data_IF_374766411590
#
_entry.id   IF_374766411590
#
_cell.length_a   1.000
_cell.length_b   1.000
_cell.length_c   1.000
_cell.angle_alpha   90.00
_cell.angle_beta   90.00
_cell.angle_gamma   90.00
#
_symmetry.space_group_name_H-M   'P 1'
#
loop_
_entity.id
_entity.type
_entity.pdbx_description
1 polymer ?
#
# COMPACT_ATOMS: atom_id res chain seq x y z
N UNK A 1 22.51 -40.07 -26.37
CA UNK A 1 21.09 -40.41 -25.93
C UNK A 1 21.69 -40.24 -24.11
N UNK A 2 20.87 -38.85 -24.09
CA UNK A 2 21.82 -37.90 -22.94
C UNK A 2 20.44 -37.67 -21.64
N UNK A 3 20.20 -37.85 -20.11
CA UNK A 3 20.04 -37.60 -19.35
C UNK A 3 19.56 -36.40 -19.04
N UNK A 4 18.61 -36.16 -18.86
CA UNK A 4 18.33 -34.41 -17.98
C UNK A 4 17.97 -34.70 -16.73
N UNK A 5 18.23 -34.36 -15.68
CA UNK A 5 17.90 -34.59 -14.49
C UNK A 5 16.76 -33.04 -14.66
N UNK A 6 16.16 -33.14 -13.50
CA UNK A 6 15.41 -31.79 -12.70
C UNK A 6 15.50 -32.11 -11.24
N UNK A 7 15.79 -31.49 -10.72
CA UNK A 7 15.32 -31.55 -8.92
C UNK A 7 14.72 -31.44 -8.26
N UNK A 8 13.92 -31.74 -7.18
CA UNK A 8 12.76 -31.66 -6.89
C UNK A 8 12.65 -31.15 -5.50
N UNK A 9 11.68 -30.33 -4.86
CA UNK A 9 11.18 -30.16 -4.19
C UNK A 9 8.94 -30.52 -3.52
N UNK A 10 9.05 -31.21 -2.84
CA UNK A 10 8.37 -31.46 -1.55
C UNK A 10 6.89 -30.18 -1.98
N UNK A 11 5.54 -30.80 -2.07
CA UNK A 11 4.96 -32.24 -1.45
C UNK A 11 5.29 -32.38 0.01
N UNK A 12 4.25 -31.82 1.01
CA UNK A 12 3.35 -32.59 1.74
C UNK A 12 1.95 -32.19 2.01
N UNK A 13 0.79 -32.97 2.33
CA UNK A 13 0.80 -34.26 3.22
C UNK A 13 -0.40 -35.12 3.89
N UNK A 14 -1.10 -34.80 3.95
CA UNK A 14 -2.25 -35.71 4.38
C UNK A 14 -2.76 -36.20 5.83
N UNK A 15 -3.91 -36.42 6.30
CA UNK A 15 -4.67 -37.50 7.51
C UNK A 15 -5.16 -36.10 8.70
N UNK A 16 -5.59 -37.09 9.75
CA UNK A 16 -7.18 -36.78 9.94
C UNK A 16 -7.42 -37.57 10.98
N UNK A 17 -8.69 -37.55 12.06
CA UNK A 17 -9.41 -38.85 12.71
C UNK A 17 -9.11 -38.25 14.40
N UNK A 18 -9.93 -38.44 15.28
CA UNK A 18 -11.26 -38.08 15.59
C UNK A 18 -11.88 -38.26 17.17
N UNK A 19 -12.92 -37.75 17.43
CA UNK A 19 -13.63 -38.54 18.46
C UNK A 19 -13.15 -37.98 19.91
N UNK A 20 -14.02 -37.06 21.41
CA UNK A 20 -15.41 -37.50 21.23
C UNK A 20 -15.88 -36.49 22.47
N UNK A 21 -17.11 -35.46 22.53
CA UNK A 21 -18.16 -34.98 23.60
C UNK A 21 -17.64 -34.74 25.03
N UNK A 22 -18.48 -33.58 25.61
CA UNK A 22 -19.25 -32.91 25.40
C UNK A 22 -19.46 -31.60 26.55
N UNK A 23 -19.86 -30.62 26.63
CA UNK A 23 -21.24 -30.27 27.09
C UNK A 23 -21.50 -28.43 26.85
N UNK A 24 -22.62 -28.24 26.61
CA UNK A 24 -22.52 -26.91 26.58
C UNK A 24 -23.28 -26.49 27.58
N UNK A 25 -22.71 -25.24 27.83
CA UNK A 25 -24.39 -24.41 28.06
C UNK A 25 -23.65 -22.39 27.62
N UNK A 26 -23.97 -21.68 26.93
CA UNK A 26 -24.74 -20.38 27.26
C UNK A 26 -23.76 -19.19 28.09
N UNK A 27 -23.42 -17.79 27.59
CA UNK A 27 -23.22 -16.98 28.17
C UNK A 27 -21.62 -16.18 27.94
N UNK A 28 -21.32 -15.39 27.95
CA UNK A 28 -20.13 -14.47 28.34
C UNK A 28 -19.01 -14.57 27.62
N UNK A 29 -18.49 -14.31 26.72
CA UNK A 29 -17.25 -13.95 25.80
C UNK A 29 -17.28 -12.41 25.10
N UNK A 30 -17.30 -11.37 26.16
CA UNK A 30 -16.55 -9.65 25.73
C UNK A 30 -15.50 -10.14 24.80
N UNK A 31 -15.52 -9.93 23.54
CA UNK A 31 -14.04 -10.11 22.72
C UNK A 31 -13.11 -9.09 23.58
N UNK A 32 -11.62 -9.40 24.02
CA UNK A 32 -11.03 -8.58 24.15
C UNK A 32 -10.32 -7.25 23.67
N UNK A 33 -11.01 -7.24 22.70
CA UNK A 33 -11.10 -5.76 22.31
C UNK A 33 -11.04 -4.62 23.64
N UNK A 34 -10.37 -3.73 23.70
CA UNK A 34 -9.68 -2.97 24.62
C UNK A 34 -11.29 -1.91 24.86
N UNK A 35 -11.70 -2.40 26.00
CA UNK A 35 -13.35 -1.54 25.94
C UNK A 35 -13.76 -0.19 26.10
N UNK A 36 -12.57 0.19 26.60
CA UNK A 36 -12.23 1.97 26.85
C UNK A 36 -11.91 2.66 25.71
N UNK A 37 -11.93 1.94 24.65
CA UNK A 37 -11.50 2.37 23.03
C UNK A 37 -13.26 2.09 22.29
N UNK A 38 -13.79 1.03 22.84
CA UNK A 38 -15.25 1.02 21.90
C UNK A 38 -16.51 2.14 23.18
N UNK A 39 -16.59 1.76 24.14
CA UNK A 39 -17.22 2.32 24.90
C UNK A 39 -17.29 3.79 24.72
N UNK A 40 -16.88 4.83 24.08
CA UNK A 40 -16.19 5.99 23.39
C UNK A 40 -16.74 6.32 22.12
N UNK A 41 -17.01 5.23 21.54
CA UNK A 41 -17.79 5.21 19.74
C UNK A 41 -19.19 4.91 19.99
N UNK A 42 -19.91 5.89 19.69
CA UNK A 42 -21.86 5.69 19.24
C UNK A 42 -21.71 5.30 17.96
N UNK A 43 -20.64 4.67 17.31
CA UNK A 43 -20.95 4.53 15.50
C UNK A 43 -19.90 3.02 15.52
N UNK A 44 -20.37 2.21 14.79
CA UNK A 44 -19.97 0.99 14.18
C UNK A 44 -18.64 1.33 13.41
N UNK A 45 -17.73 0.05 13.84
CA UNK A 45 -16.69 0.34 12.81
C UNK A 45 -16.46 -0.78 12.14
N UNK A 46 -15.17 -0.07 10.67
CA UNK A 46 -14.97 -0.80 9.66
C UNK A 46 -13.16 -1.26 9.44
N UNK A 47 -13.23 -2.36 8.77
CA UNK A 47 -11.59 -2.62 8.33
C UNK A 47 -11.52 -3.50 7.53
N UNK A 48 -10.35 -2.96 7.00
CA UNK A 48 -9.25 -3.45 6.09
C UNK A 48 -8.68 -4.23 6.64
N UNK A 49 -8.39 -5.42 6.26
CA UNK A 49 -7.36 -6.16 6.12
C UNK A 49 -6.19 -6.79 5.04
N UNK A 50 -5.54 -5.49 4.54
CA UNK A 50 -4.53 -5.29 3.87
C UNK A 50 -3.63 -6.33 3.57
N UNK A 51 -3.12 -7.30 2.61
CA UNK A 51 -2.16 -8.28 2.41
C UNK A 51 -0.80 -7.27 1.19
N UNK A 52 -0.66 -6.13 1.67
CA UNK A 52 0.85 -4.90 0.57
C UNK A 52 1.18 -4.89 1.24
N UNK A 53 2.43 -3.84 0.57
CA UNK A 53 3.52 -3.75 1.00
C UNK A 53 3.19 -2.14 1.65
N UNK A 54 3.99 -1.22 1.87
CA UNK A 54 3.68 0.33 2.31
C UNK A 54 2.71 1.20 2.20
N UNK A 55 3.21 1.29 0.68
CA UNK A 55 2.89 2.45 -0.43
C UNK A 55 1.35 1.93 -1.07
N UNK A 56 1.20 0.25 -1.41
CA UNK A 56 -0.12 -0.20 -1.26
C UNK A 56 -0.76 -0.25 -0.13
N UNK A 57 -0.50 0.05 1.30
CA UNK A 57 -1.39 -0.21 2.53
C UNK A 57 -1.60 1.23 2.30
N UNK A 58 -0.73 1.87 2.05
CA UNK A 58 -1.33 3.85 2.02
C UNK A 58 -2.18 3.85 1.18
N UNK A 59 -2.39 3.23 -0.24
CA UNK A 59 -3.42 3.31 -0.93
C UNK A 59 -4.66 2.21 -0.48
N UNK A 60 -4.79 1.45 0.16
CA UNK A 60 -5.18 0.40 0.45
C UNK A 60 -6.17 1.21 1.92
N UNK A 61 -5.35 2.17 2.70
CA UNK A 61 -5.73 2.92 3.88
C UNK A 61 -6.26 4.63 3.11
N UNK A 62 -6.06 4.62 2.12
CA UNK A 62 -6.65 5.55 1.45
C UNK A 62 -7.91 5.78 0.94
N UNK A 63 -8.48 4.34 -0.14
CA UNK A 63 -9.91 3.46 0.31
C UNK A 63 -10.61 3.46 1.27
N UNK A 64 -9.99 2.95 2.13
CA UNK A 64 -10.83 3.26 3.56
C UNK A 64 -11.17 4.14 4.35
N UNK A 65 -10.07 5.33 4.24
CA UNK A 65 -10.74 6.51 4.75
C UNK A 65 -11.57 7.10 3.55
N UNK A 66 -11.76 7.43 2.33
CA UNK A 66 -12.80 7.86 1.26
C UNK A 66 -14.00 6.98 1.53
N UNK A 67 -13.86 5.62 1.36
CA UNK A 67 -15.03 5.53 2.00
C UNK A 67 -15.41 6.37 3.46
N UNK A 68 -15.06 6.79 4.32
CA UNK A 68 -15.37 7.44 5.46
C UNK A 68 -15.21 8.81 5.37
N UNK A 69 -15.19 9.68 4.14
CA UNK A 69 -15.64 11.54 4.08
C UNK A 69 -16.65 11.36 4.07
N UNK A 70 -17.34 12.93 4.39
CA UNK A 70 -18.41 13.26 4.86
C UNK A 70 -19.49 13.39 3.95
N UNK A 71 -19.11 12.33 2.29
CA UNK A 71 -19.87 12.60 1.78
C UNK A 71 -20.47 10.82 1.21
N UNK A 72 -19.60 9.94 1.81
CA UNK A 72 -19.98 8.70 1.69
C UNK A 72 -20.65 7.66 2.31
N UNK A 73 -20.49 6.58 1.90
CA UNK A 73 -21.57 5.20 2.81
C UNK A 73 -21.40 4.63 3.56
N UNK A 74 -20.08 5.24 4.66
CA UNK A 74 -19.15 4.76 5.08
C UNK A 74 -18.96 5.85 6.59
N UNK A 75 -19.62 7.44 6.20
CA UNK A 75 -19.33 8.03 7.49
C UNK A 75 -20.13 7.93 8.48
N UNK A 76 -20.35 6.96 8.89
CA UNK A 76 -21.56 6.42 10.26
C UNK A 76 -20.30 5.77 10.77
N UNK A 77 -19.17 5.38 10.58
CA UNK A 77 -18.03 4.48 10.94
C UNK A 77 -16.95 4.66 11.47
N UNK A 78 -16.08 4.27 11.92
CA UNK A 78 -14.62 4.71 12.43
C UNK A 78 -13.52 3.43 11.64
N UNK A 79 -12.89 4.32 10.70
CA UNK A 79 -11.69 3.16 9.70
C UNK A 79 -10.69 2.69 11.20
N UNK A 80 -10.43 1.48 10.99
CA UNK A 80 -9.34 0.78 11.56
C UNK A 80 -8.23 0.57 10.56
N UNK A 81 -6.81 1.43 10.55
CA UNK A 81 -6.05 1.45 9.78
C UNK A 81 -4.97 0.30 10.26
N UNK A 82 -4.52 -0.72 8.87
CA UNK A 82 -3.64 -1.17 9.49
C UNK A 82 -2.16 -1.14 8.95
N UNK A 83 -1.36 -2.06 10.30
CA UNK A 83 0.67 -2.06 9.84
C UNK A 83 0.58 -1.93 8.78
N UNK A 84 1.71 -1.56 8.51
CA UNK A 84 2.73 -1.55 6.97
C UNK A 84 3.43 -3.42 7.39
N UNK A 85 3.38 -3.91 6.54
CA UNK A 85 3.55 -5.26 6.18
C UNK A 85 4.81 -5.51 5.19
N UNK A 86 5.83 -6.03 5.50
CA UNK A 86 7.22 -5.90 4.42
C UNK A 86 7.25 -7.14 3.52
N UNK A 87 5.88 -7.00 3.02
CA UNK A 87 5.98 -8.00 1.52
C UNK A 87 7.01 -7.77 0.89
N UNK A 88 7.41 -7.06 0.70
CA UNK A 88 8.19 -6.74 -0.24
C UNK A 88 9.80 -6.05 0.09
N UNK A 89 10.28 -5.63 1.32
CA UNK A 89 10.71 -4.95 2.15
C UNK A 89 11.66 -5.66 3.04
N UNK A 90 11.35 -6.86 3.75
CA UNK A 90 11.94 -7.55 4.67
C UNK A 90 10.55 -8.96 4.76
N UNK A 91 11.01 -9.60 4.17
CA UNK A 91 9.66 -10.57 4.09
C UNK A 91 9.59 -11.83 5.36
N UNK A 92 8.72 -11.31 6.42
CA UNK A 92 8.98 -11.64 8.32
C UNK A 92 9.86 -10.88 9.14
N UNK A 93 9.87 -9.55 8.56
CA UNK A 93 9.89 -8.43 9.16
C UNK A 93 9.00 -7.55 10.34
N UNK A 94 9.84 -6.76 10.99
CA UNK A 94 8.99 -6.14 11.79
C UNK A 94 7.62 -5.17 11.26
N UNK A 95 6.50 -4.93 11.60
CA UNK A 95 5.53 -4.18 11.37
C UNK A 95 5.54 -3.18 11.65
N UNK A 96 5.40 -2.09 10.98
CA UNK A 96 5.25 -0.60 11.51
C UNK A 96 3.95 -0.01 11.27
N UNK A 97 3.71 0.35 12.66
CA UNK A 97 2.03 1.01 12.69
C UNK A 97 2.07 2.69 11.60
N UNK A 98 0.88 2.58 11.31
CA UNK A 98 0.62 3.78 10.51
C UNK A 98 1.02 4.81 11.28
N UNK A 99 0.64 5.31 12.32
CA UNK A 99 0.93 6.19 13.03
C UNK A 99 1.91 6.87 13.40
N UNK A 100 2.97 5.79 13.46
CA UNK A 100 5.02 5.90 12.94
C UNK A 100 5.09 6.60 11.97
N UNK A 101 4.28 6.69 10.84
CA UNK A 101 4.75 7.28 9.78
C UNK A 101 4.41 8.25 9.65
N UNK A 102 2.63 8.25 9.45
CA UNK A 102 2.11 9.68 9.22
C UNK A 102 1.21 10.00 10.82
N UNK A 103 1.36 11.66 10.59
CA UNK A 103 0.63 12.65 11.95
C UNK A 103 -1.15 11.88 11.79
N UNK A 104 -1.75 10.77 12.65
CA UNK A 104 -2.78 10.37 12.45
C UNK A 104 -3.86 11.66 13.38
N UNK A 105 -2.87 12.37 14.16
CA UNK A 105 -4.13 13.76 14.72
C UNK A 105 -4.64 14.63 13.95
N UNK A 106 -3.58 15.23 13.22
CA UNK A 106 -3.42 16.11 11.91
C UNK A 106 -4.70 15.37 10.52
N UNK A 107 -4.44 14.18 10.37
CA UNK A 107 -4.96 13.53 9.59
C UNK A 107 -6.75 13.52 10.01
N UNK A 108 -6.87 13.03 11.27
CA UNK A 108 -8.08 12.97 11.99
C UNK A 108 -8.95 14.41 12.03
N UNK A 109 -8.16 15.60 12.13
CA UNK A 109 -8.23 17.07 11.99
C UNK A 109 -8.87 17.42 11.15
N UNK A 110 -7.51 16.66 9.87
CA UNK A 110 -8.19 17.30 8.39
C UNK A 110 -9.54 16.50 7.73
N UNK A 111 -10.04 15.47 8.63
CA UNK A 111 -10.88 14.52 7.61
C UNK A 111 -12.63 14.71 8.07
N UNK A 112 -12.34 15.43 9.86
CA UNK A 112 -13.48 15.23 10.41
C UNK A 112 -13.67 14.28 10.98
N UNK A 113 -12.55 13.16 11.33
CA UNK A 113 -13.16 11.80 11.05
C UNK A 113 -12.09 11.02 12.57
N UNK A 114 -13.42 10.16 13.32
CA UNK A 114 -12.07 9.48 13.90
C UNK A 114 -11.20 8.24 13.35
N UNK A 115 -10.21 7.98 13.64
CA UNK A 115 -9.56 7.00 13.11
C UNK A 115 -8.71 6.40 13.86
N UNK A 116 -8.91 4.87 13.95
CA UNK A 116 -7.87 3.80 14.93
C UNK A 116 -6.97 2.67 14.15
N UNK A 117 -6.37 2.73 14.70
CA UNK A 117 -5.02 1.40 14.75
C UNK A 117 -5.77 0.15 15.25
N UNK A 118 -4.96 -0.89 14.55
CA UNK A 118 -5.14 -2.28 15.13
C UNK A 118 -4.70 -2.19 16.06
N UNK A 119 -3.75 -1.72 16.83
CA UNK A 119 -2.70 -1.63 18.16
C UNK A 119 -3.71 -1.26 19.47
N UNK A 120 -4.72 -0.28 18.92
CA UNK A 120 -5.50 0.60 19.73
C UNK A 120 -7.23 -0.24 19.75
N UNK A 121 -7.51 -1.05 18.61
CA UNK A 121 -8.60 -2.01 18.91
C UNK A 121 -8.05 -3.27 19.64
N UNK A 122 -7.00 -3.70 19.00
CA UNK A 122 -6.76 -5.58 19.74
C UNK A 122 -5.34 -5.53 20.36
N UNK A 123 -4.95 -6.38 21.12
CA UNK A 123 -3.96 -6.23 21.60
C UNK A 123 -2.77 -7.28 21.11
N UNK A 124 -2.09 -7.00 20.42
CA UNK A 124 -1.39 -7.64 19.31
C UNK A 124 -0.32 -8.69 20.22
N UNK A 125 0.12 -8.91 21.63
CA UNK A 125 0.28 -9.73 22.12
C UNK A 125 -0.37 -10.85 22.51
N UNK A 126 -1.93 -10.59 22.18
CA UNK A 126 -3.01 -11.60 22.76
C UNK A 126 -2.67 -13.17 22.35
N UNK A 127 -2.24 -14.57 23.23
CA UNK A 127 -2.61 -15.61 22.31
C UNK A 127 -4.31 -15.72 22.16
N UNK A 128 -5.10 -15.05 22.99
CA UNK A 128 -6.53 -15.57 22.48
C UNK A 128 -6.65 -15.12 21.14
N UNK A 129 -7.06 -16.42 20.33
CA UNK A 129 -7.37 -16.99 18.85
C UNK A 129 -9.30 -15.93 19.07
N UNK A 130 -9.48 -15.52 17.56
CA UNK A 130 -10.97 -14.84 18.39
C UNK A 130 -11.29 -15.12 16.74
N UNK A 131 -12.20 -15.59 16.83
CA UNK A 131 -13.37 -16.11 15.84
C UNK A 131 -14.20 -14.39 14.93
N UNK A 132 -14.39 -14.31 13.52
CA UNK A 132 -14.58 -13.15 13.03
C UNK A 132 -15.27 -13.21 11.61
N UNK A 133 -16.30 -13.23 11.04
CA UNK A 133 -17.00 -13.04 9.85
C UNK A 133 -16.34 -11.76 8.83
N UNK A 134 -16.07 -12.31 7.83
CA UNK A 134 -15.57 -11.44 6.62
C UNK A 134 -16.22 -11.50 5.62
N UNK A 135 -16.06 -10.64 4.70
CA UNK A 135 -16.51 -10.75 3.10
C UNK A 135 -15.44 -11.34 2.62
N UNK A 136 -15.11 -12.36 1.67
CA UNK A 136 -14.44 -12.39 0.00
C UNK A 136 -14.99 -11.70 -0.96
N UNK A 137 -14.22 -10.71 -1.33
CA UNK A 137 -14.45 -9.57 -2.32
C UNK A 137 -13.25 -9.91 -3.37
N UNK A 138 -12.71 -11.29 -3.89
CA UNK A 138 -11.77 -11.50 -4.33
C UNK A 138 -11.86 -13.03 -5.21
N UNK A 139 -12.95 -13.64 -4.78
CA UNK A 139 -13.17 -15.25 -4.94
C UNK A 139 -13.03 -16.12 -6.49
N UNK A 140 -13.00 -14.66 -7.74
CA UNK A 140 -12.97 -15.60 -8.78
C UNK A 140 -11.35 -15.42 -9.87
N UNK A 141 -10.52 -14.65 -9.56
CA UNK A 141 -9.41 -14.34 -10.26
C UNK A 141 -8.10 -15.77 -9.83
N UNK A 142 -8.19 -15.96 -8.48
CA UNK A 142 -7.16 -16.44 -8.35
C UNK A 142 -6.76 -17.89 -7.33
N UNK A 143 -7.47 -19.23 -7.87
CA UNK A 143 -7.65 -20.72 -7.16
C UNK A 143 -6.27 -20.80 -7.07
N UNK A 144 -5.10 -20.36 -7.84
CA UNK A 144 -3.59 -20.45 -7.44
C UNK A 144 -3.20 -20.74 -5.80
N UNK A 145 -4.07 -19.89 -5.22
CA UNK A 145 -3.11 -19.14 -4.12
C UNK A 145 -4.17 -18.18 -3.02
N UNK A 146 -5.00 -19.43 -1.95
CA UNK A 146 -5.33 -18.35 -0.71
C UNK A 146 -3.84 -18.17 -0.24
N UNK A 147 -2.87 -16.96 -0.68
CA UNK A 147 -1.69 -16.78 -0.24
C UNK A 147 -1.72 -16.17 0.97
N UNK A 148 -1.58 -16.45 2.07
CA UNK A 148 -1.09 -16.71 3.08
C UNK A 148 -1.32 -15.32 4.31
N UNK A 149 -3.02 -15.64 4.32
CA UNK A 149 -3.58 -14.47 5.13
C UNK A 149 -2.66 -14.09 6.43
N UNK A 150 -1.23 -14.06 6.54
CA UNK A 150 -0.50 -13.28 7.71
C UNK A 150 -0.93 -12.39 8.65
N UNK A 151 -1.78 -11.49 8.20
CA UNK A 151 -2.60 -10.49 8.86
C UNK A 151 -3.72 -11.05 10.17
N UNK A 152 -4.79 -12.00 9.58
CA UNK A 152 -5.18 -12.88 10.67
C UNK A 152 -4.57 -13.32 11.64
N UNK A 153 -3.41 -13.97 11.05
CA UNK A 153 -2.05 -14.90 12.05
C UNK A 153 -1.30 -13.78 13.10
N UNK A 154 -1.25 -12.76 12.71
CA UNK A 154 -0.52 -11.79 13.59
C UNK A 154 -1.39 -11.36 14.49
N UNK A 155 -2.57 -11.20 14.00
CA UNK A 155 -3.56 -10.52 14.68
C UNK A 155 -4.03 -11.44 15.89
N UNK A 156 -4.06 -12.41 16.02
CA UNK A 156 -4.81 -14.12 16.24
C UNK A 156 -6.21 -14.27 15.83
N UNK A 157 -6.68 -14.19 14.99
CA UNK A 157 -7.88 -14.24 14.02
C UNK A 157 -8.24 -15.55 13.18
N UNK A 158 -9.05 -16.09 13.88
CA UNK A 158 -10.12 -17.19 12.98
C UNK A 158 -10.93 -16.81 12.04
N UNK A 159 -10.53 -16.92 10.68
CA UNK A 159 -11.41 -16.13 9.76
C UNK A 159 -12.57 -16.51 9.35
N UNK A 160 -14.07 -16.59 9.70
CA UNK A 160 -14.83 -17.11 8.39
C UNK A 160 -15.25 -16.23 7.12
N UNK A 161 -15.47 -16.31 5.44
CA UNK A 161 -15.67 -15.75 4.51
C UNK A 161 -16.89 -16.33 4.60
N UNK A 162 -17.98 -14.57 4.09
CA UNK A 162 -18.30 -14.66 3.04
C UNK A 162 -18.25 -14.27 1.56
N UNK A 163 -18.64 -15.52 0.45
CA UNK A 163 -18.59 -14.54 -0.59
C UNK A 163 -19.57 -13.48 -1.32
N UNK A 164 -18.86 -12.24 -1.36
CA UNK A 164 -19.73 -11.08 -1.71
C UNK A 164 -20.25 -11.04 -3.52
N UNK A 165 -21.40 -10.36 -3.47
CA UNK A 165 -21.98 -10.61 -4.84
C UNK A 165 -21.00 -10.01 -5.47
N UNK A 166 -21.44 -10.78 -6.99
CA UNK A 166 -20.09 -10.07 -8.29
C UNK A 166 -20.66 -8.67 -8.65
N UNK A 167 -21.16 -8.28 -8.29
CA UNK A 167 -21.59 -6.68 -8.53
C UNK A 167 -21.16 -5.38 -8.06
N UNK A 168 -19.91 -6.17 -6.63
CA UNK A 168 -18.85 -5.31 -6.45
C UNK A 168 -17.60 -4.92 -7.46
N UNK A 169 -17.44 -5.79 -8.52
CA UNK A 169 -16.51 -6.18 -9.38
C UNK A 169 -16.66 -4.90 -10.34
N UNK A 170 -15.42 -4.54 -10.72
CA UNK A 170 -15.54 -3.73 -12.03
C UNK A 170 -15.77 -4.37 -13.80
N UNK A 171 -15.40 -5.42 -14.06
CA UNK A 171 -16.39 -6.12 -14.97
C UNK A 171 -16.65 -7.51 -14.59
N UNK A 172 -18.12 -7.74 -15.05
CA UNK A 172 -19.27 -8.66 -15.06
C UNK A 172 -18.31 -10.23 -15.12
N UNK A 173 -17.67 -10.11 -16.22
CA UNK A 173 -17.59 -11.20 -17.26
C UNK A 173 -16.85 -12.30 -16.57
N UNK A 174 -16.86 -14.07 -17.18
CA UNK A 174 -16.41 -14.57 -16.30
C UNK A 174 -15.33 -15.51 -17.00
N UNK A 175 -14.62 -14.48 -17.56
CA UNK A 175 -13.42 -14.93 -18.58
C UNK A 175 -11.71 -14.39 -17.86
N UNK A 176 -11.61 -13.92 -16.86
CA UNK A 176 -10.35 -13.13 -16.40
C UNK A 176 -10.75 -11.78 -16.11
N UNK A 177 -11.13 -11.98 -14.52
CA UNK A 177 -12.11 -10.93 -13.78
C UNK A 177 -10.82 -9.71 -13.39
N UNK A 178 -11.44 -8.63 -13.32
CA UNK A 178 -10.59 -7.42 -13.36
C UNK A 178 -10.86 -7.38 -11.68
N UNK A 179 -9.72 -7.20 -11.22
CA UNK A 179 -9.38 -7.33 -9.88
C UNK A 179 -9.89 -6.05 -8.93
N UNK A 180 -10.09 -4.96 -9.53
CA UNK A 180 -10.51 -4.13 -9.47
C UNK A 180 -12.07 -3.88 -8.98
N UNK A 181 -12.81 -3.18 -7.90
CA UNK A 181 -13.76 -3.25 -6.69
C UNK A 181 -14.09 -1.74 -6.98
N UNK A 182 -15.64 -1.77 -7.19
CA UNK A 182 -16.32 -0.80 -7.30
C UNK A 182 -16.28 0.01 -5.64
N UNK A 183 -16.01 1.19 -5.82
CA UNK A 183 -16.25 1.50 -3.80
C UNK A 183 -17.88 1.64 -3.49
N UNK A 184 -18.50 2.77 -4.78
CA UNK A 184 -20.28 2.28 -4.43
C UNK A 184 -20.75 1.07 -3.64
N UNK A 185 -20.69 -0.17 -4.69
CA UNK A 185 -21.00 -1.38 -4.66
C UNK A 185 -20.01 -2.00 -3.50
N UNK A 186 -19.08 -1.91 -2.90
CA UNK A 186 -18.48 -2.75 -1.61
C UNK A 186 -18.98 -1.55 -0.44
N UNK A 187 -19.61 -0.29 -0.47
CA UNK A 187 -20.06 0.17 0.64
C UNK A 187 -21.55 -0.24 1.12
N UNK A 188 -22.11 -0.29 -0.22
CA UNK A 188 -23.23 -0.96 0.28
C UNK A 188 -23.02 -2.19 1.49
N UNK A 189 -22.34 -3.33 0.89
CA UNK A 189 -22.05 -3.83 1.84
C UNK A 189 -22.07 -3.57 3.24
N UNK A 190 -22.03 -3.11 3.58
CA UNK A 190 -21.75 -1.82 4.95
C UNK A 190 -23.20 -1.89 5.57
N UNK A 191 -24.18 -1.52 4.99
CA UNK A 191 -25.48 -1.27 4.78
C UNK A 191 -26.50 -2.08 4.60
N UNK A 192 -26.85 -3.06 3.67
CA UNK A 192 -27.44 -3.78 2.99
C UNK A 192 -27.52 -5.18 4.02
N UNK A 193 -28.28 -5.74 5.39
CA UNK A 193 -28.82 -6.66 5.79
C UNK A 193 -29.37 -7.61 4.84
N UNK A 194 -28.78 -7.94 3.64
CA UNK A 194 -29.55 -9.20 2.91
C UNK A 194 -29.11 -10.87 3.72
N UNK A 195 -28.70 -10.54 5.13
CA UNK A 195 -28.38 -12.16 5.63
C UNK A 195 -29.04 -13.61 4.88
N UNK A 196 -30.12 -13.12 4.74
CA UNK A 196 -31.43 -14.42 4.17
C UNK A 196 -30.67 -14.55 2.40
N UNK A 197 -30.02 -14.28 1.83
CA UNK A 197 -29.77 -14.35 0.41
C UNK A 197 -28.13 -14.55 -0.07
N UNK A 198 -27.77 -14.64 1.09
CA UNK A 198 -25.62 -14.19 0.80
C UNK A 198 -25.93 -15.96 0.27
N UNK A 199 -24.89 -16.29 0.06
CA UNK A 199 -24.38 -17.73 0.23
C UNK A 199 -23.79 -17.59 1.67
N UNK A 200 -23.52 -19.60 2.16
CA UNK A 200 -23.41 -19.21 3.76
C UNK A 200 -21.86 -19.05 3.65
N UNK A 201 -21.52 -18.93 5.02
CA UNK A 201 -19.58 -18.70 5.06
C UNK A 201 -18.72 -19.83 4.84
N UNK A 202 -17.70 -19.55 4.55
CA UNK A 202 -16.89 -20.77 5.04
C UNK A 202 -16.55 -20.81 6.22
N UNK A 203 -16.10 -21.98 6.58
CA UNK A 203 -15.56 -22.71 8.16
C UNK A 203 -14.61 -22.10 8.22
N UNK A 204 -14.02 -21.04 8.96
CA UNK A 204 -12.88 -20.84 9.58
C UNK A 204 -11.48 -21.97 9.80
N UNK A 205 -10.28 -21.37 9.28
CA UNK A 205 -9.42 -22.50 9.77
C UNK A 205 -9.53 -23.36 10.80
N UNK A 206 -9.31 -22.59 12.37
CA UNK A 206 -8.98 -23.48 13.28
C UNK A 206 -10.00 -23.44 14.16
N UNK A 207 -10.77 -23.00 14.42
CA UNK A 207 -12.43 -23.42 15.67
C UNK A 207 -13.27 -23.96 14.62
N UNK A 208 -13.08 -23.98 13.34
CA UNK A 208 -14.15 -24.14 12.38
C UNK A 208 -15.63 -24.15 12.22
N UNK A 209 -15.66 -22.39 12.70
CA UNK A 209 -16.71 -21.93 13.08
C UNK A 209 -16.94 -21.30 11.65
N UNK A 210 -18.60 -20.93 11.45
CA UNK A 210 -19.11 -20.19 9.85
C UNK A 210 -19.46 -19.03 10.72
N UNK A 211 -18.94 -17.64 10.59
CA UNK A 211 -19.93 -16.90 10.73
C UNK A 211 -20.15 -15.67 9.62
N UNK A 212 -21.07 -15.37 9.50
CA UNK A 212 -21.80 -14.69 8.67
C UNK A 212 -21.09 -12.89 9.12
N UNK A 213 -20.68 -11.97 7.99
CA UNK A 213 -19.95 -10.94 8.10
C UNK A 213 -20.34 -9.99 9.08
N UNK A 214 -19.55 -9.75 10.25
CA UNK A 214 -19.94 -8.93 11.62
C UNK A 214 -21.05 -7.58 11.31
N UNK A 215 -21.58 -7.38 11.82
CA UNK A 215 -22.41 -6.20 11.89
C UNK A 215 -22.04 -4.23 12.18
N UNK A 216 -20.91 -5.05 13.56
CA UNK A 216 -20.14 -3.84 13.87
C UNK A 216 -19.16 -3.86 13.40
N UNK A 217 -18.25 -4.65 13.07
CA UNK A 217 -17.34 -4.53 12.30
C UNK A 217 -16.87 -4.86 10.86
N UNK A 218 -16.96 -4.27 9.56
CA UNK A 218 -16.80 -4.22 8.25
C UNK A 218 -15.69 -5.06 8.24
N UNK A 219 -15.80 -6.24 7.78
CA UNK A 219 -14.23 -6.97 7.40
C UNK A 219 -14.27 -7.34 6.05
N UNK A 220 -13.05 -7.31 5.48
CA UNK A 220 -12.29 -8.02 4.02
C UNK A 220 -11.38 -8.32 4.09
N UNK A 221 -11.01 -9.51 2.99
CA UNK A 221 -9.82 -9.84 2.78
C UNK A 221 -8.94 -9.37 1.64
N UNK A 222 -9.47 -7.56 1.15
CA UNK A 222 -8.41 -6.63 0.95
C UNK A 222 -9.01 -5.63 0.11
N UNK A 223 -8.59 -4.84 0.24
CA UNK A 223 -9.00 -3.26 -0.39
C UNK A 223 -8.51 -2.90 -1.10
N UNK A 224 -7.13 -3.63 -1.52
CA UNK A 224 -5.84 -3.25 -2.96
C UNK A 224 -6.43 -3.02 -3.94
N UNK A 225 -7.48 -3.47 -4.47
CA UNK A 225 -8.36 -3.38 -5.51
C UNK A 225 -9.43 -1.98 -5.37
N UNK A 226 -9.81 -1.42 -4.27
CA UNK A 226 -10.94 -0.79 -4.12
C UNK A 226 -10.98 0.79 -4.39
N UNK A 227 -9.74 1.15 -4.30
CA UNK A 227 -9.31 2.25 -5.25
C UNK A 227 -8.33 1.88 -6.18
N UNK A 228 -8.00 1.86 -7.30
CA UNK A 228 -7.07 1.43 -7.99
C UNK A 228 -5.73 2.59 -7.59
N UNK A 229 -4.49 2.61 -7.37
CA UNK A 229 -3.20 3.60 -7.88
C UNK A 229 -3.37 3.75 -9.06
N UNK A 230 -3.90 3.73 -9.82
CA UNK A 230 -4.33 4.18 -11.35
C UNK A 230 -5.48 5.49 -10.67
N UNK A 231 -6.31 5.16 -10.31
CA UNK A 231 -7.13 6.26 -10.04
C UNK A 231 -6.53 7.61 -9.42
N UNK A 232 -5.82 7.19 -8.24
CA UNK A 232 -5.26 8.13 -7.16
C UNK A 232 -4.32 8.86 -8.48
N UNK A 233 -4.03 8.47 -9.19
CA UNK A 233 -3.16 9.13 -10.49
C UNK A 233 -3.94 10.07 -11.21
N UNK A 234 -5.30 10.54 -10.58
CA UNK A 234 -5.98 11.36 -11.16
C UNK A 234 -6.61 12.42 -10.71
N UNK A 235 -6.33 13.60 -10.83
CA UNK A 235 -6.62 15.03 -10.57
C UNK A 235 -7.98 15.68 -9.59
N UNK A 236 -9.18 14.87 -10.08
CA UNK A 236 -10.83 14.53 -9.74
C UNK A 236 -10.59 13.02 -8.78
N UNK A 237 -9.51 12.59 -8.59
CA UNK A 237 -9.28 11.12 -7.80
C UNK A 237 -10.33 11.69 -6.71
N UNK A 238 -11.16 11.17 -5.43
CA UNK A 238 -11.73 11.00 -4.40
C UNK A 238 -10.18 10.92 -3.50
N UNK A 239 -9.52 9.98 -3.97
CA UNK A 239 -8.95 9.00 -3.20
C UNK A 239 -7.67 10.24 -2.71
N UNK A 240 -7.10 11.02 -3.40
CA UNK A 240 -5.96 11.92 -3.89
C UNK A 240 -6.71 13.12 -2.96
N UNK A 241 -7.53 13.92 -3.31
CA UNK A 241 -8.41 15.06 -2.74
C UNK A 241 -8.94 15.19 -1.64
N UNK A 242 -9.78 14.14 -1.40
CA UNK A 242 -9.95 13.79 -0.27
C UNK A 242 -9.30 13.31 0.88
N UNK A 243 -8.50 12.41 1.01
CA UNK A 243 -7.56 12.02 2.21
C UNK A 243 -6.04 11.68 1.61
N UNK A 244 -5.73 11.43 0.77
CA UNK A 244 -4.29 11.49 0.24
C UNK A 244 -3.41 13.16 0.24
N UNK A 245 -3.94 14.09 -0.20
CA UNK A 245 -3.60 15.19 0.22
C UNK A 245 -3.56 15.64 1.61
N UNK A 246 -4.02 15.01 2.69
CA UNK A 246 -3.69 15.63 4.15
C UNK A 246 -3.03 14.31 4.53
N UNK A 247 -2.38 13.18 4.21
CA UNK A 247 -1.39 12.18 4.80
C UNK A 247 0.21 13.14 4.77
N UNK A 248 0.05 13.75 5.67
CA UNK A 248 1.40 14.15 6.38
C UNK A 248 2.51 12.96 6.84
N UNK A 249 3.64 13.01 6.72
CA UNK A 249 4.32 12.29 7.20
C UNK A 249 5.17 12.98 8.99
N UNK A 250 5.00 12.00 9.67
CA UNK A 250 5.57 12.37 11.06
C UNK A 250 6.73 13.05 11.74
N UNK A 251 6.87 14.54 12.02
CA UNK A 251 8.33 14.45 12.60
C UNK A 251 9.34 14.02 12.51
N UNK A 252 9.34 12.93 13.01
CA UNK A 252 10.36 11.90 13.37
C UNK A 252 10.84 11.52 11.96
N UNK A 253 9.75 11.08 10.83
CA UNK A 253 10.45 10.80 9.44
C UNK A 253 10.51 11.85 8.85
N UNK A 254 10.19 13.26 9.27
CA UNK A 254 10.32 14.67 8.32
C UNK A 254 12.02 14.77 9.10
N UNK A 255 12.49 14.67 9.70
CA UNK A 255 13.32 14.80 10.61
C UNK A 255 14.23 14.03 10.53
N UNK A 256 14.42 12.59 9.92
CA UNK A 256 15.57 11.59 9.38
C UNK A 256 15.93 12.07 7.80
N UNK A 257 14.81 11.74 7.37
CA UNK A 257 14.49 12.18 5.89
C UNK A 257 15.50 13.32 5.57
N UNK A 258 15.00 14.52 5.94
CA UNK A 258 15.95 16.02 5.90
C UNK A 258 17.33 15.58 5.94
N UNK A 259 17.80 15.11 7.07
CA UNK A 259 18.94 14.51 7.59
C UNK A 259 19.84 14.32 6.93
N UNK A 260 19.28 13.13 5.61
CA UNK A 260 19.63 12.57 4.59
C UNK A 260 19.79 13.48 3.31
N UNK A 261 18.33 14.13 2.78
CA UNK A 261 18.68 14.99 1.95
C UNK A 261 19.50 15.87 1.83
N UNK A 262 19.80 16.29 3.22
CA UNK A 262 21.07 17.75 3.87
C UNK A 262 22.25 16.92 3.09
N UNK A 263 22.76 15.51 3.36
CA UNK A 263 24.27 14.89 3.38
C UNK A 263 23.99 15.00 1.97
N UNK A 264 23.14 14.21 1.04
CA UNK A 264 23.11 13.95 -0.19
C UNK A 264 23.55 15.56 -1.07
N UNK A 265 22.87 16.14 -0.25
CA UNK A 265 23.08 17.80 -1.05
C UNK A 265 24.58 18.45 -0.58
N UNK A 266 24.89 17.76 0.29
CA UNK A 266 26.14 18.39 0.50
C UNK A 266 26.18 19.74 1.41
N UNK A 267 24.43 20.23 2.26
CA UNK A 267 24.39 21.42 3.09
C UNK A 267 24.55 20.71 4.58
N UNK A 268 24.90 22.05 5.32
CA UNK A 268 25.22 22.06 6.83
C UNK A 268 23.56 21.27 7.13
N UNK A 269 23.40 21.35 8.72
CA UNK A 269 22.09 20.74 9.30
C UNK A 269 21.42 22.00 9.52
N UNK A 270 22.24 23.24 9.86
CA UNK A 270 21.48 24.36 10.10
C UNK A 270 21.08 24.98 8.57
N UNK A 271 21.51 24.95 7.62
CA UNK A 271 21.06 25.19 6.36
C UNK A 271 19.50 24.99 5.96
N UNK A 272 19.40 25.77 5.01
CA UNK A 272 17.79 25.48 4.41
C UNK A 272 18.42 24.68 3.41
N UNK A 273 17.00 23.57 2.93
CA UNK A 273 17.53 22.61 1.84
C UNK A 273 17.51 23.07 0.64
N UNK A 274 18.11 23.52 -0.25
CA UNK A 274 18.02 23.68 -1.79
C UNK A 274 17.11 23.39 -2.31
N UNK A 275 16.66 24.23 -3.64
CA UNK A 275 15.69 23.71 -4.50
C UNK A 275 16.57 22.28 -4.95
N UNK A 276 15.65 21.46 -5.45
CA UNK A 276 16.09 20.08 -6.69
C UNK A 276 15.15 18.90 -7.10
N UNK A 277 15.21 18.29 -8.10
CA UNK A 277 14.57 18.04 -8.89
C UNK A 277 14.85 16.27 -7.79
N UNK A 278 13.66 15.39 -7.56
CA UNK A 278 13.88 13.92 -7.23
C UNK A 278 13.33 12.84 -8.44
N UNK A 279 14.21 12.05 -8.66
CA UNK A 279 13.67 10.82 -9.70
C UNK A 279 13.47 10.15 -8.86
N UNK A 280 12.57 9.23 -9.66
CA UNK A 280 12.59 7.72 -9.14
C UNK A 280 12.06 6.65 -10.30
N UNK A 281 12.89 6.12 -10.47
CA UNK A 281 13.32 5.14 -11.47
C UNK A 281 12.75 3.55 -10.78
N UNK A 282 11.96 3.10 -11.37
CA UNK A 282 11.63 1.53 -10.84
C UNK A 282 11.93 0.78 -11.78
N UNK A 283 12.65 0.17 -11.51
CA UNK A 283 13.93 -0.44 -12.36
C UNK A 283 14.18 -2.47 -11.83
N UNK A 284 13.78 -2.49 -10.77
CA UNK A 284 14.20 -4.09 -10.04
C UNK A 284 13.01 -4.78 -10.11
N UNK A 285 12.09 -5.11 -8.99
CA UNK A 285 11.22 -6.07 -9.17
C UNK A 285 10.07 -6.39 -10.50
N UNK A 286 10.45 -4.79 -10.76
CA UNK A 286 9.55 -4.53 -12.33
C UNK A 286 9.73 -5.44 -13.74
N UNK A 287 10.81 -5.96 -13.45
CA UNK A 287 11.89 -7.24 -14.30
C UNK A 287 10.35 -7.97 -14.85
N UNK A 288 9.38 -8.62 -13.96
CA UNK A 288 8.78 -9.50 -13.99
C UNK A 288 7.41 -8.77 -15.33
N UNK A 289 6.95 -7.78 -15.48
CA UNK A 289 6.34 -7.13 -16.07
C UNK A 289 6.88 -6.89 -17.52
N UNK A 290 8.09 -6.95 -17.69
CA UNK A 290 8.26 -6.93 -18.98
C UNK A 290 8.21 -8.49 -19.69
N UNK A 291 8.50 -9.15 -19.18
CA UNK A 291 7.36 -10.78 -19.64
C UNK A 291 6.45 -10.98 -19.48
N UNK A 292 5.25 -10.28 -18.91
CA UNK A 292 3.72 -11.36 -18.74
C UNK A 292 3.22 -10.36 -18.76
N UNK A 293 3.34 -8.49 -19.06
CA UNK A 293 2.57 -7.89 -19.48
C UNK A 293 3.16 -7.37 -21.05
N UNK A 294 4.01 -7.15 -21.07
CA UNK A 294 4.40 -6.10 -22.73
C UNK A 294 5.45 -7.64 -23.36
N UNK A 295 5.82 -8.31 -23.19
CA UNK A 295 6.35 -9.34 -23.87
C UNK A 295 7.72 -8.96 -24.25
N UNK A 296 8.45 -8.01 -23.85
CA UNK A 296 9.52 -7.38 -24.55
C UNK A 296 10.90 -7.67 -23.31
N UNK A 297 12.07 -7.98 -23.71
CA UNK A 297 13.19 -8.58 -23.12
C UNK A 297 13.68 -7.40 -21.69
N UNK A 298 13.96 -7.79 -20.82
CA UNK A 298 14.25 -6.80 -19.60
C UNK A 298 15.21 -5.66 -20.05
N UNK A 299 16.16 -6.32 -21.22
CA UNK A 299 17.51 -5.14 -21.29
C UNK A 299 16.55 -4.26 -22.65
N UNK A 300 15.44 -4.21 -23.11
CA UNK A 300 14.66 -3.62 -23.86
C UNK A 300 13.23 -2.96 -23.25
N UNK A 301 12.96 -3.22 -21.77
CA UNK A 301 11.77 -3.38 -21.26
C UNK A 301 12.05 -2.07 -20.91
N UNK A 302 12.82 -1.85 -19.80
CA UNK A 302 12.96 -0.40 -19.13
C UNK A 302 13.33 0.84 -19.91
N UNK A 303 12.75 2.01 -19.41
CA UNK A 303 13.42 3.63 -19.82
C UNK A 303 15.02 3.49 -19.64
N UNK A 304 15.87 3.48 -20.74
CA UNK A 304 17.30 4.51 -20.79
C UNK A 304 17.07 5.47 -19.89
N UNK A 305 18.09 5.66 -19.11
CA UNK A 305 18.66 6.72 -18.65
C UNK A 305 18.36 8.29 -18.99
N UNK A 306 19.01 8.10 -20.44
CA UNK A 306 18.64 9.26 -21.51
C UNK A 306 17.03 9.45 -21.81
N UNK A 307 15.93 8.78 -21.07
CA UNK A 307 15.04 9.38 -21.37
C UNK A 307 14.83 10.61 -19.45
N UNK A 308 15.29 9.44 -18.86
CA UNK A 308 15.15 10.79 -17.48
C UNK A 308 16.01 11.96 -17.67
N UNK A 309 17.06 11.73 -18.30
CA UNK A 309 17.19 12.92 -18.97
C UNK A 309 16.69 14.53 -19.02
N UNK A 310 16.11 13.36 -20.24
CA UNK A 310 14.94 14.54 -21.13
C UNK A 310 13.82 15.24 -20.40
N UNK A 311 13.33 14.30 -19.43
CA UNK A 311 12.24 14.84 -18.16
C UNK A 311 12.77 15.63 -17.35
N UNK A 312 14.24 15.44 -17.26
CA UNK A 312 14.66 16.55 -15.97
C UNK A 312 15.07 17.16 -16.58
N UNK A 313 15.07 17.74 -18.31
CA UNK A 313 15.57 19.03 -18.52
C UNK A 313 13.75 19.65 -18.54
N UNK A 314 13.03 19.08 -19.13
CA UNK A 314 11.77 19.76 -19.21
C UNK A 314 11.49 20.28 -18.01
N UNK A 315 10.95 19.41 -16.64
CA UNK A 315 10.83 20.03 -15.21
C UNK A 315 11.86 20.90 -14.95
N UNK A 316 12.94 21.06 -15.22
CA UNK A 316 13.53 22.64 -15.03
C UNK A 316 13.32 23.39 -15.75
N UNK A 317 13.06 23.32 -17.22
CA UNK A 317 13.00 24.11 -17.97
C UNK A 317 11.65 24.83 -17.23
N UNK A 318 10.53 24.12 -17.22
CA UNK A 318 9.22 24.46 -16.38
C UNK A 318 8.86 24.74 -14.97
N UNK A 319 9.63 24.52 -13.96
CA UNK A 319 10.34 25.45 -12.60
C UNK A 319 10.74 26.63 -13.66
N UNK A 320 11.73 26.64 -13.74
CA UNK A 320 12.25 28.30 -14.27
C UNK A 320 10.86 28.84 -14.65
N UNK A 321 10.77 28.99 -16.00
CA UNK A 321 9.30 29.64 -16.41
C UNK A 321 8.41 30.09 -15.71
N UNK A 322 8.21 28.98 -14.28
CA UNK A 322 6.56 29.35 -13.49
C UNK A 322 7.22 30.07 -12.67
N UNK A 323 8.57 30.06 -12.48
CA UNK A 323 9.04 30.48 -10.57
C UNK A 323 10.54 31.30 -10.89
N UNK A 324 10.84 31.57 -11.62
CA UNK A 324 11.98 31.95 -11.67
C UNK A 324 13.14 31.68 -10.87
N UNK A 325 13.49 30.14 -10.53
CA UNK A 325 14.07 29.50 -10.10
C UNK A 325 14.95 28.40 -10.71
N UNK A 326 16.41 28.49 -10.79
CA UNK A 326 17.00 27.34 -11.35
C UNK A 326 17.10 26.17 -10.67
N UNK A 327 17.15 25.54 -11.06
CA UNK A 327 17.33 23.87 -10.21
C UNK A 327 18.13 23.15 -10.45
N UNK A 328 19.37 23.39 -10.36
CA UNK A 328 20.31 22.22 -11.03
C UNK A 328 20.43 20.58 -10.08
N UNK A 329 20.38 20.54 -8.70
CA UNK A 329 20.51 19.48 -8.17
C UNK A 329 19.41 18.56 -8.53
N UNK A 330 19.97 17.01 -8.89
CA UNK A 330 19.10 15.91 -8.97
C UNK A 330 19.23 14.75 -7.90
N UNK A 331 18.52 14.51 -7.63
CA UNK A 331 18.44 13.33 -6.00
C UNK A 331 17.79 12.30 -6.65
N UNK A 332 18.02 10.89 -7.30
CA UNK A 332 17.94 9.59 -8.14
C UNK A 332 17.98 8.90 -6.75
N UNK A 333 16.65 8.18 -6.50
CA UNK A 333 16.15 7.00 -5.66
C UNK A 333 15.91 6.03 -6.80
N UNK A 334 16.17 4.65 -6.63
CA UNK A 334 16.00 3.53 -7.12
C UNK A 334 16.19 2.20 -6.63
N UNK A 335 15.42 0.96 -7.11
CA UNK A 335 15.21 -0.12 -6.39
C UNK A 335 16.51 -1.05 -7.38
N UNK A 336 17.22 0.03 -8.46
CA UNK A 336 18.78 -0.70 -9.38
C UNK A 336 19.38 -1.61 -8.38
N UNK A 337 20.08 -2.28 -8.89
CA UNK A 337 21.08 -3.09 -8.06
C UNK A 337 22.26 -3.34 -8.69
N UNK A 338 22.65 -2.81 -10.36
CA UNK A 338 23.47 -2.94 -10.90
C UNK A 338 24.45 -1.70 -10.98
N UNK A 339 25.65 -1.64 -10.52
CA UNK A 339 26.87 -0.85 -10.52
C UNK A 339 26.78 -0.10 -11.51
N UNK A 340 26.92 -0.67 -12.41
CA UNK A 340 27.24 0.23 -13.64
C UNK A 340 25.86 1.50 -14.26
N UNK A 341 25.08 1.14 -13.89
CA UNK A 341 23.89 1.91 -13.97
C UNK A 341 23.95 2.82 -12.93
N UNK A 342 24.29 2.66 -11.91
CA UNK A 342 24.65 3.59 -10.63
C UNK A 342 25.84 4.53 -11.05
N UNK A 343 26.75 4.10 -11.83
CA UNK A 343 28.08 4.93 -12.10
C UNK A 343 27.93 5.76 -13.30
N UNK A 344 26.63 5.45 -14.22
CA UNK A 344 26.13 6.27 -15.29
C UNK A 344 25.19 7.19 -15.14
N UNK A 345 24.63 6.94 -13.58
CA UNK A 345 23.49 8.18 -12.76
C UNK A 345 24.74 9.00 -12.43
N UNK A 346 26.05 8.72 -11.44
CA UNK A 346 27.19 9.49 -10.85
C UNK A 346 27.73 10.14 -11.89
N UNK A 347 27.70 9.73 -13.19
CA UNK A 347 28.40 10.61 -14.32
C UNK A 347 28.00 11.50 -14.69
N UNK A 348 26.46 11.70 -14.47
CA UNK A 348 25.69 13.08 -14.75
C UNK A 348 25.73 14.20 -13.90
N UNK A 349 26.75 13.76 -12.54
CA UNK A 349 26.55 14.51 -11.35
C UNK A 349 25.29 14.70 -10.24
N UNK A 350 24.33 13.34 -10.60
CA UNK A 350 23.14 13.08 -9.89
C UNK A 350 23.50 12.64 -8.85
N UNK A 351 22.54 12.73 -7.53
CA UNK A 351 23.10 12.29 -6.28
C UNK A 351 22.39 10.93 -5.81
N UNK A 352 22.67 9.66 -5.08
CA UNK A 352 22.02 9.28 -4.37
C UNK A 352 21.87 9.27 -3.25
N UNK A 353 20.82 9.08 -2.20
CA UNK A 353 21.24 8.92 -0.83
C UNK A 353 21.89 7.87 -0.34
N UNK A 354 22.77 8.05 -0.05
CA UNK A 354 23.08 6.79 1.28
C UNK A 354 22.19 5.50 1.97
N UNK A 355 21.94 4.62 1.61
CA UNK A 355 21.32 3.58 2.79
C UNK A 355 22.04 2.85 3.26
N UNK A 356 23.54 2.61 2.98
CA UNK A 356 23.73 1.82 3.61
C UNK A 356 23.99 0.95 4.83
N UNK A 357 23.78 1.99 5.66
CA UNK A 357 23.35 1.88 7.36
C UNK A 357 22.24 2.25 8.16
N UNK A 358 21.14 2.63 7.00
CA UNK A 358 19.88 2.73 7.68
C UNK A 358 19.17 1.78 8.07
N UNK A 359 19.23 0.96 7.25
CA UNK A 359 18.25 -0.37 7.93
C UNK A 359 19.21 -1.12 9.14
N UNK A 360 20.09 -0.71 9.59
CA UNK A 360 20.91 -0.82 11.43
C UNK A 360 20.58 0.17 12.01
N UNK A 361 20.31 1.40 11.67
CA UNK A 361 20.16 2.39 12.54
C UNK A 361 18.60 2.85 12.71
N UNK A 362 17.42 2.65 11.89
CA UNK A 362 16.10 2.78 12.00
C UNK A 362 15.38 1.40 11.56
N UNK A 363 15.72 0.54 10.96
CA UNK A 363 15.04 -0.69 10.53
C UNK A 363 14.58 -0.50 9.25
N UNK A 364 14.09 -1.71 8.47
CA UNK A 364 14.17 -2.21 6.95
C UNK A 364 13.15 -1.49 6.19
N UNK A 365 12.28 -0.77 6.87
CA UNK A 365 11.36 0.21 6.53
C UNK A 365 11.32 1.89 6.08
N UNK A 366 12.75 1.59 6.46
CA UNK A 366 12.84 3.57 6.50
C UNK A 366 13.85 3.54 5.26
N UNK A 367 14.79 3.04 4.61
CA UNK A 367 15.17 3.69 3.20
C UNK A 367 13.87 3.87 2.43
N UNK A 368 13.00 3.20 2.62
CA UNK A 368 11.55 3.52 1.05
C UNK A 368 11.16 4.82 2.08
N UNK A 369 10.88 4.79 3.45
CA UNK A 369 10.02 6.31 3.24
C UNK A 369 10.85 7.12 3.94
N UNK A 370 12.39 7.49 4.16
CA UNK A 370 13.37 8.88 3.42
C UNK A 370 13.20 9.23 1.88
N UNK A 371 13.06 8.19 1.49
CA UNK A 371 13.03 8.24 -0.08
C UNK A 371 11.37 8.94 -0.59
N UNK A 372 10.38 8.68 0.03
CA UNK A 372 8.80 9.37 -0.15
C UNK A 372 8.97 10.68 0.60
N UNK A 373 10.03 10.48 1.49
CA UNK A 373 9.71 12.00 2.02
C UNK A 373 10.33 13.14 0.92
N UNK A 374 12.02 12.58 0.43
CA UNK A 374 12.44 13.04 -0.33
C UNK A 374 12.03 13.48 -1.80
N UNK A 375 10.76 12.88 -1.99
CA UNK A 375 10.04 12.89 -3.51
C UNK A 375 9.15 13.92 -3.37
N UNK A 376 8.55 13.86 -1.88
CA UNK A 376 7.76 14.98 -1.57
C UNK A 376 8.15 16.49 -1.07
N UNK A 377 9.60 16.24 -0.95
CA UNK A 377 10.28 17.61 -0.62
C UNK A 377 11.09 18.42 -1.95
N UNK A 378 10.86 17.99 -3.15
CA UNK A 378 11.29 18.14 -4.21
C UNK A 378 10.30 19.37 -5.07
N UNK A 379 11.20 20.75 -5.51
CA UNK A 379 10.59 21.51 -6.34
C UNK A 379 10.16 20.74 -7.36
N UNK A 380 10.47 19.46 -8.06
CA UNK A 380 9.92 18.97 -9.05
C UNK A 380 10.10 17.60 -9.36
N UNK A 381 9.50 16.46 -9.86
CA UNK A 381 9.48 15.20 -9.96
C UNK A 381 9.66 14.34 -11.07
N UNK A 382 10.41 13.51 -11.26
CA UNK A 382 10.88 12.75 -12.49
C UNK A 382 10.16 11.15 -12.13
N UNK A 383 9.17 10.41 -12.36
CA UNK A 383 9.17 9.04 -11.93
C UNK A 383 8.62 8.02 -13.07
N UNK A 384 9.07 7.03 -12.55
CA UNK A 384 8.83 5.69 -13.72
C UNK A 384 7.13 5.65 -13.40
N UNK A 385 6.68 5.58 -14.91
CA UNK A 385 5.04 5.40 -15.38
C UNK A 385 4.48 4.61 -14.55
N UNK A 386 3.29 4.31 -14.04
CA UNK A 386 2.39 3.35 -13.46
C UNK A 386 3.05 2.70 -11.90
N UNK A 387 4.32 3.26 -12.03
CA UNK A 387 4.70 2.90 -10.42
C UNK A 387 3.62 3.36 -9.61
N UNK A 388 3.21 2.82 -8.16
CA UNK A 388 2.72 3.57 -7.58
C UNK A 388 3.13 4.46 -6.10
N UNK A 389 4.84 3.97 -6.20
CA UNK A 389 5.54 5.16 -5.56
C UNK A 389 6.34 6.76 -6.67
N UNK A 390 5.76 6.29 -7.53
CA UNK A 390 6.11 7.62 -8.65
C UNK A 390 4.67 8.17 -8.75
N UNK A 391 3.19 7.83 -8.78
CA UNK A 391 1.85 8.47 -8.48
C UNK A 391 2.09 9.26 -7.66
N UNK A 392 2.36 8.38 -6.04
CA UNK A 392 1.81 9.41 -5.23
C UNK A 392 3.04 10.47 -4.23
N UNK A 393 4.42 10.57 -5.11
CA UNK A 393 5.57 11.52 -5.82
C UNK A 393 4.74 12.01 -6.12
N UNK A 394 4.70 12.09 -7.44
CA UNK A 394 3.63 13.48 -8.38
C UNK A 394 2.74 14.14 -7.90
N UNK A 395 2.12 13.32 -7.42
CA UNK A 395 0.98 13.98 -6.67
C UNK A 395 1.08 14.66 -5.38
N UNK A 396 1.78 14.33 -4.33
CA UNK A 396 2.39 15.04 -3.55
C UNK A 396 3.10 16.48 -3.99
N UNK A 397 4.08 16.75 -5.41
CA UNK A 397 4.57 17.87 -5.88
C UNK A 397 3.77 18.30 -6.45
N UNK A 398 3.10 17.83 -7.39
CA UNK A 398 2.09 18.96 -7.77
C UNK A 398 0.93 19.31 -6.61
N UNK A 399 0.33 19.45 -5.43
CA UNK A 399 -0.13 19.47 -5.07
C UNK A 399 0.11 20.64 -3.89
N UNK A 400 1.82 20.69 -3.89
CA UNK A 400 2.69 22.07 -3.44
C UNK A 400 2.92 22.98 -4.63
N UNK A 401 2.28 22.76 -6.01
CA UNK A 401 2.47 23.46 -7.08
C UNK A 401 3.53 23.44 -7.86
N UNK A 402 4.61 22.12 -7.38
CA UNK A 402 5.72 21.63 -8.23
C UNK A 402 5.77 21.41 -9.47
N UNK A 403 6.44 21.23 -10.38
CA UNK A 403 6.78 20.16 -11.62
C UNK A 403 6.67 18.92 -12.12
N UNK A 404 6.33 18.12 -12.54
CA UNK A 404 6.46 16.65 -12.39
C UNK A 404 6.09 16.00 -13.88
N UNK A 405 7.37 15.44 -14.03
CA UNK A 405 6.81 14.41 -15.87
C UNK A 405 7.14 12.50 -15.24
N UNK A 406 6.40 12.37 -16.29
CA UNK A 406 6.23 10.44 -16.00
C UNK A 406 7.06 9.96 -17.19
N UNK A 407 8.35 8.89 -16.74
CA UNK A 407 8.70 8.32 -18.15
C UNK A 407 7.86 6.89 -18.40
N UNK A 408 7.98 6.79 -19.69
CA UNK A 408 7.03 5.52 -20.36
C UNK A 408 7.87 4.71 -20.22
N UNK A 409 7.54 3.23 -20.15
CA UNK A 409 8.31 2.22 -20.46
C UNK A 409 7.31 1.11 -21.00
N UNK A 410 8.32 -0.45 -20.72
CA UNK A 410 7.77 -1.71 -21.17
C UNK A 410 8.12 -1.77 -22.64
N UNK A 411 8.63 -1.02 -23.49
CA UNK A 411 9.43 -1.32 -25.19
C UNK A 411 10.24 -0.21 -24.88
N UNK A 412 10.79 -0.59 -26.44
CA UNK A 412 12.04 0.39 -26.96
C UNK A 412 11.22 1.79 -27.36
N UNK A 413 11.77 2.48 -27.21
CA UNK A 413 11.19 4.19 -27.92
C UNK A 413 9.49 4.33 -27.15
N UNK A 414 9.52 3.42 -25.68
CA UNK A 414 8.17 3.92 -25.32
C UNK A 414 8.22 5.30 -24.35
N UNK A 415 8.98 6.04 -24.47
CA UNK A 415 8.76 7.48 -24.40
C UNK A 415 9.31 8.57 -25.28
N UNK A 416 9.69 8.01 -26.20
CA UNK A 416 10.06 8.65 -27.71
C UNK A 416 8.47 9.65 -27.90
N UNK A 417 8.54 11.25 -28.30
CA UNK A 417 7.64 11.96 -27.93
C UNK A 417 8.20 13.07 -29.17
#
# INVERSE_FOLDING_TARGET
>A
MTAQFFPPQARYGIVALFIVQALARSSGSALPFREECISNVSSPSAISIPHTPALQSAASTTSLLVANTPTSAFRDRVPIIPQFRPVHVDVGGAHLDFGDVFDVPRLEAALDARILEWRQVKDVASETLEDLGCWDIQNKTWEAERLYLEAPVDLNLDLSYTLAPKWIQSTSDDGGGDPNMLMWPLASLVRFNQRATLPPPTLSPAHRTALPPDEHLFCCNTLYFGISALEAATDVSPAWRAVGQHLHFTPKIQDIAASYTRRTLGVTMDQPIPPYIAVHARRGDFQIWCNIRYYTPVDQCFAPLAAFIRRVEEVRAAILARTDVSVERVIVTSDEQDPGWWDSVAALGWLRPDHSATVDMHGPWYPMFIDAVIHAGAAGFVGTDTSTVSILARRRVESRGGVTEMVKWGKPGADDH
#
